data_IF_836317558862
#
_entry.id   IF_836317558862
#
_cell.length_a   1.000
_cell.length_b   1.000
_cell.length_c   1.000
_cell.angle_alpha   90.00
_cell.angle_beta   90.00
_cell.angle_gamma   90.00
#
_symmetry.space_group_name_H-M   'P 1'
#
loop_
_entity.id
_entity.type
_entity.pdbx_description
1 polymer ?
#
# COMPACT_ATOMS: atom_id res chain seq x y z
N UNK A 1 38.76 -39.20 2.72
CA UNK A 1 38.38 -38.80 1.37
C UNK A 1 36.83 -38.43 1.87
N UNK A 2 36.73 -37.43 2.09
CA UNK A 2 35.35 -36.57 2.34
C UNK A 2 34.44 -36.10 1.20
N UNK A 3 33.55 -36.09 0.72
CA UNK A 3 32.75 -35.70 -0.61
C UNK A 3 32.00 -34.80 -0.31
N UNK A 4 32.79 -33.68 0.16
CA UNK A 4 31.67 -32.26 0.24
C UNK A 4 30.93 -31.91 -1.06
N UNK A 5 29.65 -32.10 -0.77
CA UNK A 5 28.73 -32.06 -1.31
C UNK A 5 27.89 -30.93 -1.87
N UNK A 6 28.78 -29.82 -2.55
CA UNK A 6 28.29 -28.79 -2.41
C UNK A 6 27.02 -28.48 -3.40
N UNK A 7 25.88 -28.55 -2.58
CA UNK A 7 24.36 -28.23 -3.03
C UNK A 7 24.42 -26.72 -4.12
N UNK A 8 24.49 -26.86 -4.73
CA UNK A 8 24.34 -25.67 -5.75
C UNK A 8 22.71 -25.45 -6.18
N UNK A 9 22.57 -24.17 -5.05
CA UNK A 9 21.22 -24.04 -4.83
C UNK A 9 21.05 -22.83 -6.05
N UNK A 10 20.71 -23.22 -7.33
CA UNK A 10 20.17 -22.46 -8.07
C UNK A 10 19.12 -21.49 -7.73
N UNK A 11 19.31 -20.41 -7.24
CA UNK A 11 18.86 -19.34 -7.03
C UNK A 11 18.78 -18.58 -8.29
N UNK A 12 17.72 -19.37 -8.93
CA UNK A 12 17.09 -18.56 -10.79
C UNK A 12 16.26 -17.24 -9.90
N UNK A 13 17.19 -15.94 -10.50
CA UNK A 13 16.27 -14.96 -10.31
C UNK A 13 15.25 -14.38 -11.29
N UNK A 14 14.30 -15.68 -10.96
CA UNK A 14 13.08 -15.90 -11.83
C UNK A 14 12.16 -14.27 -11.43
N UNK A 15 12.34 -13.77 -13.00
CA UNK A 15 11.15 -12.64 -13.39
C UNK A 15 9.87 -13.63 -12.91
N UNK A 16 9.08 -13.58 -11.91
CA UNK A 16 7.89 -14.79 -12.41
C UNK A 16 7.20 -13.62 -13.21
N UNK A 17 6.52 -14.97 -14.50
CA UNK A 17 5.68 -14.12 -15.83
C UNK A 17 4.28 -13.21 -14.77
N UNK A 18 3.93 -11.97 -15.09
CA UNK A 18 2.68 -11.28 -14.45
C UNK A 18 1.78 -11.62 -14.98
N UNK A 19 0.68 -12.26 -14.60
CA UNK A 19 -0.64 -13.23 -15.33
C UNK A 19 -1.26 -11.60 -15.05
N UNK A 20 -2.72 -12.29 -15.72
CA UNK A 20 -4.02 -11.01 -15.58
C UNK A 20 -4.28 -11.04 -14.15
N UNK A 21 -3.90 -12.30 -13.64
CA UNK A 21 -4.40 -12.23 -12.33
C UNK A 21 -3.83 -11.64 -11.61
N UNK A 22 -2.61 -11.37 -11.47
CA UNK A 22 -1.47 -10.08 -10.72
C UNK A 22 -2.20 -8.58 -11.12
N UNK A 23 -2.30 -7.93 -12.04
CA UNK A 23 -3.05 -6.82 -12.42
C UNK A 23 -4.01 -6.64 -11.48
N UNK A 24 -5.11 -7.31 -11.93
CA UNK A 24 -6.50 -7.35 -11.24
C UNK A 24 -5.81 -7.18 -10.05
N UNK A 25 -5.35 -7.84 -9.30
CA UNK A 25 -4.65 -7.62 -7.71
C UNK A 25 -4.47 -6.99 -7.24
N UNK A 26 -3.38 -5.88 -8.45
CA UNK A 26 -2.97 -4.85 -8.04
C UNK A 26 -3.69 -3.59 -8.40
N UNK A 27 -4.52 -3.75 -9.35
CA UNK A 27 -5.62 -2.82 -9.58
C UNK A 27 -6.49 -2.75 -8.21
N UNK A 28 -7.00 -3.61 -8.14
CA UNK A 28 -7.73 -3.81 -6.79
C UNK A 28 -7.22 -3.43 -5.15
N UNK A 29 -5.90 -3.32 -5.25
CA UNK A 29 -5.01 -2.76 -4.04
C UNK A 29 -4.97 -1.62 -4.24
N UNK A 30 -4.66 -0.82 -5.57
CA UNK A 30 -4.63 0.68 -6.16
C UNK A 30 -5.82 1.37 -5.60
N UNK A 31 -6.91 0.44 -5.94
CA UNK A 31 -8.45 1.30 -5.72
C UNK A 31 -8.76 1.15 -4.42
N UNK A 32 -7.93 0.38 -3.78
CA UNK A 32 -8.71 0.34 -2.23
C UNK A 32 -7.95 1.58 -1.31
N UNK A 33 -7.24 2.40 -1.85
CA UNK A 33 -6.57 3.53 -0.96
C UNK A 33 -7.14 4.66 -1.83
N UNK A 34 -7.70 5.00 -2.55
CA UNK A 34 -8.98 5.72 -3.68
C UNK A 34 -10.07 5.80 -3.22
N UNK A 35 -10.37 7.43 -3.51
CA UNK A 35 -11.87 7.70 -3.05
C UNK A 35 -12.63 8.15 -4.51
N UNK A 36 -13.47 7.98 -5.20
CA UNK A 36 -14.17 8.65 -6.30
C UNK A 36 -15.08 10.06 -6.05
N UNK A 37 -14.31 11.31 -6.64
CA UNK A 37 -14.80 12.53 -5.87
C UNK A 37 -15.71 13.08 -7.00
N UNK A 38 -16.40 12.72 -8.41
CA UNK A 38 -16.66 12.63 -9.15
C UNK A 38 -16.41 12.29 -10.56
N UNK A 39 -17.00 12.54 -11.59
CA UNK A 39 -17.23 11.82 -12.71
C UNK A 39 -15.48 11.63 -12.59
N UNK A 40 -14.84 10.20 -13.16
CA UNK A 40 -13.64 9.88 -13.35
C UNK A 40 -12.83 10.78 -12.89
N UNK A 41 -13.10 11.10 -11.80
CA UNK A 41 -11.65 11.58 -10.52
C UNK A 41 -11.55 10.86 -9.37
N UNK A 42 -10.40 10.63 -9.23
CA UNK A 42 -10.22 9.56 -7.80
C UNK A 42 -9.09 10.64 -7.14
N UNK A 43 -9.53 10.42 -5.48
CA UNK A 43 -8.57 11.48 -4.78
C UNK A 43 -7.67 10.05 -3.85
N UNK A 44 -6.88 10.21 -3.09
CA UNK A 44 -6.42 9.32 -1.96
C UNK A 44 -7.39 9.58 -0.94
N UNK A 45 -7.73 8.25 0.20
CA UNK A 45 -8.27 8.70 1.74
C UNK A 45 -6.87 8.59 2.26
N UNK A 46 -7.01 9.70 3.52
CA UNK A 46 -6.59 9.85 4.27
C UNK A 46 -5.95 8.80 5.59
N UNK A 47 -5.41 8.25 5.68
CA UNK A 47 -4.44 7.33 6.43
C UNK A 47 -4.52 7.10 7.62
N UNK A 48 -5.36 7.93 8.16
CA UNK A 48 -6.13 8.56 9.27
C UNK A 48 -6.82 7.70 10.30
N UNK A 49 -6.52 6.50 11.22
CA UNK A 49 -7.84 5.74 12.21
C UNK A 49 -8.47 6.88 13.66
N UNK A 50 -9.55 7.33 13.65
CA UNK A 50 -9.55 8.47 14.39
C UNK A 50 -9.71 6.84 16.26
N UNK A 51 -10.22 7.52 17.37
CA UNK A 51 -9.85 6.62 18.33
C UNK A 51 -11.02 5.52 19.15
N UNK A 52 -12.14 5.53 17.87
CA UNK A 52 -13.31 4.98 17.55
C UNK A 52 -12.94 3.95 16.51
N UNK A 53 -11.39 3.63 16.18
CA UNK A 53 -11.53 3.07 15.27
C UNK A 53 -12.00 2.94 13.99
N UNK A 54 -12.43 4.53 13.81
CA UNK A 54 -13.24 4.62 12.12
C UNK A 54 -12.00 5.69 11.79
N UNK A 55 -11.63 4.95 9.90
CA UNK A 55 -11.20 5.30 9.38
C UNK A 55 -11.90 6.64 9.00
N UNK A 56 -10.55 7.52 9.06
CA UNK A 56 -10.95 9.20 8.39
C UNK A 56 -11.55 8.92 6.55
N UNK A 57 -12.69 9.61 6.30
CA UNK A 57 -13.25 9.91 5.21
C UNK A 57 -12.68 10.82 4.39
N UNK A 58 -12.16 11.19 4.59
CA UNK A 58 -11.43 13.12 4.29
C UNK A 58 -11.09 12.22 3.24
N UNK A 59 -10.80 13.18 1.80
CA UNK A 59 -9.98 13.09 0.97
C UNK A 59 -8.43 14.04 0.98
N UNK A 60 -7.31 13.37 0.45
CA UNK A 60 -6.08 13.74 0.33
C UNK A 60 -6.12 14.55 -0.78
N UNK A 61 -6.22 15.84 -0.93
CA UNK A 61 -5.85 17.02 -1.96
C UNK A 61 -4.47 17.10 -2.18
N UNK A 62 -3.49 17.25 -1.32
CA UNK A 62 -1.84 16.70 -1.87
C UNK A 62 -1.39 15.52 -2.03
N UNK A 63 -1.03 15.11 -3.05
CA UNK A 63 -0.35 13.68 -2.78
C UNK A 63 0.99 12.98 -2.48
N UNK A 64 1.92 14.31 -1.52
CA UNK A 64 2.62 14.41 -0.55
C UNK A 64 2.39 13.91 0.62
N UNK A 65 1.04 13.98 1.11
CA UNK A 65 0.88 13.71 2.36
C UNK A 65 -0.03 12.44 2.70
N UNK A 66 0.43 12.01 3.47
CA UNK A 66 -0.94 10.66 3.79
C UNK A 66 -1.45 11.10 4.96
N UNK A 67 -2.04 12.37 5.24
CA UNK A 67 -3.48 12.80 6.01
C UNK A 67 -3.87 13.48 5.45
N UNK A 68 -5.30 13.99 5.03
CA UNK A 68 -5.95 15.49 4.94
C UNK A 68 -5.75 16.20 5.63
N UNK A 69 -6.10 17.68 5.47
CA UNK A 69 -5.77 19.07 6.06
C UNK A 69 -6.14 18.89 7.51
N UNK A 70 -7.32 18.35 8.01
CA UNK A 70 -7.50 18.37 9.09
C UNK A 70 -6.66 17.43 10.30
N UNK A 71 -6.07 16.82 9.72
CA UNK A 71 -4.98 15.30 10.22
C UNK A 71 -3.62 15.95 9.88
N UNK A 72 -2.95 16.88 9.41
CA UNK A 72 -1.53 17.38 9.18
C UNK A 72 -1.05 17.34 10.53
N UNK A 73 -1.18 18.24 11.42
CA UNK A 73 -0.58 18.48 12.91
C UNK A 73 -1.01 17.20 13.96
N UNK A 74 -1.82 15.87 13.59
CA UNK A 74 -1.59 14.72 14.73
C UNK A 74 -0.84 13.91 14.24
N UNK A 75 0.39 14.40 15.23
CA UNK A 75 1.74 12.90 15.41
C UNK A 75 0.96 11.81 15.41
N UNK A 76 0.69 10.78 15.16
CA UNK A 76 0.63 9.51 16.26
C UNK A 76 1.89 9.97 17.42
N UNK A 77 1.27 9.54 18.96
CA UNK A 77 2.39 9.14 19.73
C UNK A 77 2.61 7.68 19.01
N UNK A 78 4.27 8.17 18.97
CA UNK A 78 4.87 5.94 18.74
C UNK A 78 3.99 5.65 20.31
N UNK A 79 3.21 4.86 20.56
CA UNK A 79 4.03 3.74 21.75
C UNK A 79 4.79 3.10 21.45
N UNK A 80 5.60 2.94 22.02
CA UNK A 80 6.74 2.81 22.70
C UNK A 80 6.59 1.61 23.08
#
# INVERSE_FOLDING_TARGET
MGSFDYMMFKMSAGNQEFDAKFFDDASAAWMSNKKKRGDCTYVYKCTYTHADGKSCDKAITIHSTMRCWAHRGCMKKKEL
#
